data_IF_807539765942
#
_entry.id   IF_807539765942
#
_cell.length_a   1.000
_cell.length_b   1.000
_cell.length_c   1.000
_cell.angle_alpha   90.00
_cell.angle_beta   90.00
_cell.angle_gamma   90.00
#
_symmetry.space_group_name_H-M   'P 1'
#
loop_
_entity.id
_entity.type
_entity.pdbx_description
1 polymer ?
#
# COMPACT_ATOMS: atom_id res chain seq x y z
N UNK A 1 -1.16 21.17 -5.63
CA UNK A 1 -1.19 20.29 -4.41
C UNK A 1 -2.63 19.76 -4.76
N UNK A 2 -2.53 18.66 -5.20
CA UNK A 2 -4.49 18.12 -5.43
C UNK A 2 -4.81 17.64 -3.91
N UNK A 3 -6.11 18.32 -3.37
CA UNK A 3 -6.42 17.81 -1.98
C UNK A 3 -7.20 16.71 -2.64
N UNK A 4 -6.65 15.22 -2.03
CA UNK A 4 -7.38 14.24 -2.41
C UNK A 4 -8.77 14.58 -1.67
N UNK A 5 -10.43 13.98 -2.39
CA UNK A 5 -11.31 14.60 -1.87
C UNK A 5 -12.09 13.39 -0.81
N UNK A 6 -12.44 13.90 0.68
CA UNK A 6 -12.50 12.98 1.62
C UNK A 6 -13.19 11.42 0.55
N UNK A 7 -14.32 11.62 -0.51
CA UNK A 7 -14.49 10.15 -1.46
C UNK A 7 -13.77 9.44 -1.62
N UNK A 8 -12.28 9.66 -2.19
CA UNK A 8 -11.32 9.03 -2.82
C UNK A 8 -9.89 8.56 -1.54
N UNK A 9 -9.93 9.32 -0.12
CA UNK A 9 -9.60 8.91 1.27
C UNK A 9 -10.25 7.30 1.46
N UNK A 10 -11.47 7.97 1.82
CA UNK A 10 -12.71 6.70 2.05
C UNK A 10 -12.64 5.41 1.08
N UNK A 11 -12.32 5.66 -0.49
CA UNK A 11 -12.45 4.59 -1.06
C UNK A 11 -11.02 4.00 -0.87
N UNK A 12 -9.58 4.72 -0.86
CA UNK A 12 -8.87 3.95 -0.47
C UNK A 12 -8.36 3.09 0.42
N UNK A 13 -9.15 3.71 1.71
CA UNK A 13 -9.23 3.03 3.02
C UNK A 13 -9.78 1.46 2.98
N UNK A 14 -11.35 1.39 1.94
CA UNK A 14 -11.56 0.27 1.71
C UNK A 14 -11.31 -0.79 0.87
N UNK A 15 -10.22 0.25 -0.20
CA UNK A 15 -9.00 -0.83 -0.93
C UNK A 15 -8.20 -1.83 0.01
N UNK A 16 -7.36 -0.39 1.11
CA UNK A 16 -6.37 -0.85 2.06
C UNK A 16 -7.40 -2.41 2.71
N UNK A 17 -8.16 -2.61 3.73
CA UNK A 17 -9.04 -3.12 4.05
C UNK A 17 -8.90 -4.08 2.95
N UNK A 18 -9.31 -4.68 1.82
CA UNK A 18 -9.76 -5.69 0.86
C UNK A 18 -8.54 -6.31 1.09
N UNK A 19 -7.03 -5.48 0.32
CA UNK A 19 -5.66 -5.79 0.39
C UNK A 19 -5.51 -6.86 1.69
N UNK A 20 -5.96 -6.09 2.63
CA UNK A 20 -5.35 -6.54 4.44
C UNK A 20 -6.10 -8.26 4.15
N UNK A 21 -7.34 -8.17 3.68
CA UNK A 21 -7.97 -9.37 3.54
C UNK A 21 -7.14 -10.61 3.10
N UNK A 22 -7.33 -10.18 1.62
CA UNK A 22 -6.21 -10.52 0.74
C UNK A 22 -4.98 -11.28 1.28
N UNK A 23 -4.04 -10.52 1.96
CA UNK A 23 -3.04 -10.88 2.71
C UNK A 23 -3.09 -11.65 3.46
N UNK A 24 -3.88 -11.65 3.85
CA UNK A 24 -4.24 -12.87 5.86
C UNK A 24 -4.64 -14.19 5.32
N UNK A 25 -5.37 -13.95 3.41
CA UNK A 25 -5.55 -15.70 2.78
C UNK A 25 -4.35 -15.89 2.23
N UNK A 26 -3.33 -14.89 2.29
CA UNK A 26 -2.21 -15.41 0.93
C UNK A 26 -2.19 -15.30 -0.06
N UNK A 27 -2.90 -14.21 -0.58
CA UNK A 27 -3.73 -13.95 -1.61
C UNK A 27 -2.48 -12.59 -2.25
N UNK A 28 -1.52 -13.09 -2.48
CA UNK A 28 -0.80 -12.19 -2.08
C UNK A 28 -0.41 -10.96 -3.82
N UNK A 29 -0.89 -11.42 -4.49
CA UNK A 29 -0.97 -11.12 -5.93
C UNK A 29 -2.75 -10.07 -6.26
N UNK A 30 -3.33 -10.65 -5.72
CA UNK A 30 -4.63 -9.51 -5.27
C UNK A 30 -4.16 -8.75 -4.05
N UNK A 31 -3.77 -9.01 -2.86
CA UNK A 31 -3.47 -8.00 -2.36
C UNK A 31 -2.39 -6.52 -2.51
N UNK A 32 -1.86 -6.96 -3.66
CA UNK A 32 -0.75 -6.03 -4.41
C UNK A 32 -1.94 -5.54 -5.44
N UNK A 33 -2.30 -5.81 -5.89
CA UNK A 33 -3.51 -5.15 -6.86
C UNK A 33 -4.47 -3.77 -6.28
N UNK A 34 -5.10 -4.57 -5.19
CA UNK A 34 -5.94 -3.64 -3.79
C UNK A 34 -5.45 -2.27 -3.54
N UNK A 35 -3.87 -2.85 -2.84
CA UNK A 35 -2.96 -1.59 -2.58
C UNK A 35 -2.43 -1.03 -3.64
N UNK A 36 -2.31 -1.21 -5.24
CA UNK A 36 -1.52 -0.05 -5.81
C UNK A 36 -3.46 0.92 -6.40
N UNK A 37 -4.33 0.28 -6.53
CA UNK A 37 -5.69 0.90 -6.10
C UNK A 37 -5.79 1.44 -5.41
N UNK A 38 -5.34 1.37 -3.91
CA UNK A 38 -5.44 2.50 -2.77
C UNK A 38 -4.82 3.61 -2.96
N UNK A 39 -3.84 3.51 -3.45
CA UNK A 39 -2.32 4.18 -3.92
C UNK A 39 -2.76 5.03 -5.09
N UNK A 40 -3.79 4.74 -6.35
CA UNK A 40 -4.06 5.57 -7.30
C UNK A 40 -5.05 6.57 -6.69
N UNK A 41 -6.08 6.23 -5.85
CA UNK A 41 -7.15 7.03 -4.89
C UNK A 41 -6.23 8.04 -4.30
N UNK A 42 -5.15 7.04 -2.77
CA UNK A 42 -4.85 8.35 -1.71
C UNK A 42 -2.99 7.83 -1.90
N UNK A 43 -2.44 8.72 -3.25
CA UNK A 43 -0.92 8.44 -3.29
C UNK A 43 0.16 9.01 -1.76
N UNK A 44 -0.68 9.40 -0.68
CA UNK A 44 0.22 10.38 0.16
C UNK A 44 -0.13 9.33 1.28
N UNK A 45 0.05 8.09 1.13
CA UNK A 45 -0.45 7.43 2.85
C UNK A 45 0.89 6.03 2.89
N UNK A 46 1.63 6.51 3.51
CA UNK A 46 3.03 5.80 3.23
C UNK A 46 2.37 4.21 3.93
N UNK A 47 1.58 3.84 4.78
CA UNK A 47 1.14 2.85 5.04
C UNK A 47 0.60 1.61 3.66
N UNK A 48 -0.08 2.48 2.67
CA UNK A 48 -0.02 1.67 1.46
C UNK A 48 0.84 0.60 0.68
N UNK A 49 1.74 1.66 0.73
CA UNK A 49 2.67 1.58 0.14
C UNK A 49 4.35 0.40 0.87
N UNK A 50 3.96 0.74 2.76
CA UNK A 50 4.35 -0.49 3.11
C UNK A 50 4.21 -1.90 2.98
N UNK A 51 2.29 -1.86 2.82
CA UNK A 51 2.01 -3.10 2.86
C UNK A 51 2.50 -3.65 1.78
N UNK A 52 1.97 -2.82 0.74
CA UNK A 52 2.64 -3.49 -0.58
C UNK A 52 3.72 -4.12 -0.71
N UNK A 53 4.86 -3.08 -0.14
CA UNK A 53 5.98 -3.44 0.36
C UNK A 53 6.30 -5.28 0.60
N UNK A 54 5.56 -5.26 1.78
CA UNK A 54 5.67 -6.73 2.27
C UNK A 54 4.71 -7.89 1.80
N UNK A 55 3.82 -6.93 0.58
CA UNK A 55 2.95 -8.13 -0.23
C UNK A 55 4.19 -8.65 -1.33
N UNK A 56 4.78 -7.65 -2.00
CA UNK A 56 6.20 -7.97 -2.68
C UNK A 56 7.51 -9.01 -2.07
N UNK A 57 7.27 -8.44 -0.77
CA UNK A 57 8.35 -9.64 -0.36
C UNK A 57 7.74 -11.05 0.43
N UNK A 58 6.56 -11.00 -0.13
CA UNK A 58 6.10 -12.74 0.29
C UNK A 58 6.04 -13.27 -1.25
N UNK A 59 5.92 -12.35 -2.33
CA UNK A 59 6.58 -12.40 -3.93
C UNK A 59 7.69 -12.74 -4.58
N UNK A 60 8.60 -12.69 -3.74
CA UNK A 60 10.10 -12.45 -4.01
C UNK A 60 10.02 -11.46 -5.05
N UNK A 61 9.68 -10.25 -4.43
CA UNK A 61 9.71 -9.67 -5.91
C UNK A 61 10.24 -8.12 -4.58
N UNK A 62 11.50 -8.55 -4.53
CA UNK A 62 12.09 -7.86 -4.12
C UNK A 62 12.72 -6.37 -4.26
N UNK A 63 12.84 -6.22 -5.96
CA UNK A 63 12.91 -4.66 -6.10
C UNK A 63 11.82 -3.94 -6.25
N UNK A 64 10.83 -4.32 -6.03
CA UNK A 64 9.41 -3.73 -5.75
C UNK A 64 9.13 -3.42 -4.87
N UNK A 65 9.31 -4.34 -3.95
CA UNK A 65 9.60 -4.12 -2.14
C UNK A 65 10.18 -3.01 -1.65
N UNK A 66 11.48 -3.02 -1.93
CA UNK A 66 12.66 -2.07 -2.02
C UNK A 66 11.80 -0.20 -2.00
N UNK A 67 11.57 -0.42 -3.46
CA UNK A 67 10.91 0.80 -3.80
C UNK A 67 10.22 1.13 -3.08
N UNK A 68 9.24 0.61 -2.42
CA UNK A 68 7.70 0.93 -2.09
C UNK A 68 8.08 0.98 -0.77
N UNK A 69 9.00 0.23 0.18
CA UNK A 69 9.33 0.67 1.68
C UNK A 69 10.24 2.29 1.09
N UNK A 70 11.05 2.46 0.09
CA UNK A 70 11.74 3.93 0.36
C UNK A 70 10.59 4.90 -0.24
N UNK A 71 9.57 4.71 -0.33
CA UNK A 71 8.84 5.67 -1.10
C UNK A 71 7.70 5.73 0.48
N UNK A 72 7.46 5.06 1.28
CA UNK A 72 7.14 4.72 2.49
C UNK A 72 7.83 5.96 3.25
N UNK A 73 8.98 5.81 3.87
CA UNK A 73 10.13 6.33 4.29
C UNK A 73 10.12 7.72 4.04
N UNK A 74 9.44 8.18 2.73
CA UNK A 74 9.58 9.36 2.01
C UNK A 74 8.73 10.22 2.10
N UNK A 75 7.25 9.08 2.54
CA UNK A 75 5.99 10.20 2.86
C UNK A 75 5.97 10.13 3.91
N UNK A 76 6.18 9.59 5.14
CA UNK A 76 6.75 9.52 6.20
C UNK A 76 8.05 8.87 6.92
N UNK A 77 8.71 10.03 7.52
CA UNK A 77 10.63 9.48 7.96
C UNK A 77 10.19 8.44 8.97
N UNK A 78 9.09 8.83 10.06
CA UNK A 78 8.93 7.91 10.64
C UNK A 78 7.92 6.33 10.71
N UNK A 79 8.02 6.22 9.44
CA UNK A 79 6.84 5.34 9.17
C UNK A 79 7.75 3.80 9.26
N UNK A 80 7.24 3.52 10.53
CA UNK A 80 7.78 1.89 10.77
C UNK A 80 6.69 0.51 10.18
N UNK A 81 7.09 -0.03 9.54
CA UNK A 81 6.07 -1.44 9.41
C UNK A 81 6.02 -2.01 10.72
N UNK A 82 4.74 -2.45 11.70
CA UNK A 82 5.11 -3.34 13.05
C UNK A 82 3.89 -4.38 11.85
#
# INVERSE_FOLDING_TARGET
MTSVTDDAKKKAEELKEKANEHFKNKEFDKAIEMYTQAIEHNPNVAAYYGNRSFAYLKTECFGYALRDASKAIELDETYVKV
#
